data_IF_985591815917
#
_entry.id   IF_985591815917
#
_cell.length_a   1.000
_cell.length_b   1.000
_cell.length_c   1.000
_cell.angle_alpha   90.00
_cell.angle_beta   90.00
_cell.angle_gamma   90.00
#
_symmetry.space_group_name_H-M   'P 1'
#
loop_
_entity.id
_entity.type
_entity.pdbx_description
1 polymer ?
#
# COMPACT_ATOMS: atom_id res chain seq x y z
N UNK A 1 -12.99 -9.16 -16.47
CA UNK A 1 -13.54 -7.58 -16.90
C UNK A 1 -13.72 -6.84 -15.90
N UNK A 2 -14.82 -7.42 -14.74
CA UNK A 2 -15.19 -6.76 -13.43
C UNK A 2 -14.27 -6.52 -12.61
N UNK A 3 -12.95 -7.30 -12.11
CA UNK A 3 -12.02 -7.06 -10.98
C UNK A 3 -11.10 -5.62 -11.57
N UNK A 4 -11.01 -5.04 -12.90
CA UNK A 4 -10.42 -4.42 -12.99
C UNK A 4 -10.99 -2.61 -13.18
N UNK A 5 -12.53 -3.36 -13.33
CA UNK A 5 -13.20 -1.72 -13.08
C UNK A 5 -12.68 -1.31 -11.25
N UNK A 6 -13.32 -2.54 -10.42
CA UNK A 6 -13.19 -2.50 -8.80
C UNK A 6 -11.84 -1.81 -8.68
N UNK A 7 -10.66 -1.58 -9.06
CA UNK A 7 -9.50 -1.62 -8.51
C UNK A 7 -9.82 0.27 -9.11
N UNK A 8 -10.04 0.66 -10.12
CA UNK A 8 -10.18 1.77 -10.32
C UNK A 8 -11.20 2.83 -9.79
N UNK A 9 -12.16 1.92 -9.14
CA UNK A 9 -12.99 2.80 -8.27
C UNK A 9 -12.44 3.27 -7.03
N UNK A 10 -11.92 2.41 -6.51
CA UNK A 10 -11.05 1.97 -5.23
C UNK A 10 -9.98 2.89 -5.30
N UNK A 11 -8.99 2.98 -6.45
CA UNK A 11 -7.63 3.94 -6.61
C UNK A 11 -8.28 5.77 -6.88
N UNK A 12 -9.78 5.78 -7.38
CA UNK A 12 -10.38 6.80 -7.06
C UNK A 12 -10.65 7.23 -5.91
N UNK A 13 -11.07 6.58 -5.05
CA UNK A 13 -11.75 6.96 -3.71
C UNK A 13 -10.42 7.56 -2.80
N UNK A 14 -9.33 6.77 -3.22
CA UNK A 14 -7.97 7.05 -2.84
C UNK A 14 -7.44 8.58 -2.97
N UNK A 15 -7.31 8.57 -4.67
CA UNK A 15 -6.93 9.82 -5.01
C UNK A 15 -7.95 10.91 -4.57
N UNK A 16 -9.38 10.83 -3.81
CA UNK A 16 -10.13 12.18 -3.42
C UNK A 16 -10.23 12.40 -1.92
N UNK A 17 -9.44 10.84 -1.35
CA UNK A 17 -9.34 11.31 -0.04
C UNK A 17 -8.39 10.00 0.72
N UNK A 18 -7.14 9.84 0.48
CA UNK A 18 -6.42 8.27 0.69
C UNK A 18 -6.38 8.32 2.37
N UNK A 19 -6.57 9.81 3.34
CA UNK A 19 -6.65 9.73 4.61
C UNK A 19 -7.56 9.01 5.17
N UNK A 20 -9.28 9.62 4.63
CA UNK A 20 -10.03 8.91 5.08
C UNK A 20 -10.58 7.34 4.71
N UNK A 21 -9.47 6.93 3.38
CA UNK A 21 -9.21 5.65 2.79
C UNK A 21 -8.57 4.45 3.70
N UNK A 22 -7.42 5.79 4.36
CA UNK A 22 -6.81 4.66 5.23
C UNK A 22 -7.61 3.98 6.73
N UNK A 23 -7.97 5.38 7.06
CA UNK A 23 -8.90 5.41 8.38
C UNK A 23 -9.55 4.34 8.45
N UNK A 24 -10.74 3.96 7.46
CA UNK A 24 -11.89 3.07 7.54
C UNK A 24 -11.06 1.95 7.11
N UNK A 25 -10.18 2.20 6.13
CA UNK A 25 -9.48 0.40 5.86
C UNK A 25 -8.83 -0.35 7.51
N UNK A 26 -8.01 0.70 8.10
CA UNK A 26 -7.40 0.31 9.48
C UNK A 26 -8.61 -0.36 10.97
N UNK A 27 -9.52 0.59 10.58
CA UNK A 27 -10.92 0.63 11.64
C UNK A 27 -11.70 -1.02 11.04
N UNK A 28 -11.95 -1.25 10.20
CA UNK A 28 -12.47 -2.04 10.02
C UNK A 28 -11.53 -3.39 9.83
N UNK A 29 -10.06 -3.60 9.48
CA UNK A 29 -9.41 -4.30 9.91
C UNK A 29 -9.63 -4.96 11.51
N UNK A 30 -9.42 -3.62 12.37
CA UNK A 30 -9.49 -3.88 13.91
C UNK A 30 -10.94 -4.50 14.26
N UNK A 31 -11.38 -3.83 13.91
CA UNK A 31 -12.82 -4.18 14.12
C UNK A 31 -13.29 -6.18 14.15
N UNK A 32 -12.65 -6.42 12.87
CA UNK A 32 -12.45 -8.21 12.23
C UNK A 32 -11.82 -8.64 13.47
N UNK A 33 -10.78 -8.20 14.46
CA UNK A 33 -9.98 -8.96 15.13
C UNK A 33 -9.21 -9.77 14.91
N UNK A 34 -9.31 -10.72 13.74
CA UNK A 34 -8.75 -11.92 13.56
C UNK A 34 -8.06 -11.76 12.53
N UNK A 35 -7.04 -12.10 12.72
CA UNK A 35 -5.81 -11.69 11.82
C UNK A 35 -5.50 -10.06 11.56
N UNK A 36 -5.31 -9.19 12.38
CA UNK A 36 -5.38 -7.90 12.50
C UNK A 36 -3.66 -8.01 12.22
N UNK A 37 -3.16 -7.29 11.39
CA UNK A 37 -1.96 -6.90 10.85
C UNK A 37 -1.01 -6.76 11.95
N UNK A 38 -0.03 -7.60 12.49
CA UNK A 38 0.86 -6.51 13.15
C UNK A 38 1.85 -5.44 12.55
N UNK A 39 2.47 -4.69 14.18
CA UNK A 39 3.74 -3.77 13.31
C UNK A 39 4.39 -4.16 12.96
N UNK A 40 5.20 -5.33 13.42
CA UNK A 40 6.36 -5.65 12.61
C UNK A 40 5.55 -6.01 10.92
N UNK A 41 4.93 -6.39 10.99
CA UNK A 41 4.30 -7.36 9.79
C UNK A 41 5.02 -6.05 8.78
N UNK A 42 3.15 -4.75 9.21
CA UNK A 42 3.41 -3.41 8.08
C UNK A 42 4.68 -2.94 8.52
N UNK A 43 5.25 -3.01 9.69
CA UNK A 43 6.42 -2.14 9.26
C UNK A 43 7.27 -2.54 8.59
N UNK A 44 7.49 -4.01 7.98
CA UNK A 44 8.24 -4.98 7.06
C UNK A 44 7.95 -4.19 5.76
N UNK A 45 6.59 -4.04 5.27
CA UNK A 45 6.38 -3.65 4.34
C UNK A 45 6.47 -2.25 3.50
N UNK A 46 5.87 -1.28 5.10
CA UNK A 46 6.49 -0.23 5.03
C UNK A 46 7.55 -0.01 4.19
N UNK A 47 8.56 -0.77 5.02
CA UNK A 47 10.40 -0.67 4.66
C UNK A 47 10.99 -0.70 3.09
N UNK A 48 9.75 -1.29 2.31
CA UNK A 48 9.92 -1.75 1.37
C UNK A 48 9.46 -0.24 0.40
N UNK A 49 8.26 0.23 0.68
CA UNK A 49 8.09 1.53 0.20
C UNK A 49 8.72 2.96 0.69
N UNK A 50 9.81 3.07 1.90
CA UNK A 50 10.57 4.28 2.39
C UNK A 50 11.66 4.40 1.32
N UNK A 51 12.29 4.04 0.40
CA UNK A 51 13.04 4.40 -0.98
C UNK A 51 12.17 5.41 -1.94
N UNK A 52 11.11 4.96 -2.14
CA UNK A 52 10.01 5.89 -2.67
C UNK A 52 9.74 7.46 -2.16
N UNK A 53 9.17 7.12 -1.07
CA UNK A 53 8.90 8.82 -0.25
C UNK A 53 10.46 9.31 -0.33
N UNK A 54 11.61 9.14 -0.08
CA UNK A 54 12.70 9.52 0.15
C UNK A 54 12.87 10.34 -1.21
N UNK A 55 12.48 9.59 -2.32
CA UNK A 55 13.23 10.83 -3.69
C UNK A 55 12.02 12.04 -3.37
N UNK A 56 11.01 12.23 -3.13
CA UNK A 56 9.60 13.24 -2.89
C UNK A 56 10.75 14.64 -1.71
N UNK A 57 10.81 13.67 -0.58
CA UNK A 57 11.71 14.27 0.62
C UNK A 57 13.17 15.26 0.36
N UNK A 58 13.58 14.60 -0.95
CA UNK A 58 14.72 15.40 -0.92
C UNK A 58 15.03 16.01 -2.47
N UNK A 59 14.17 16.06 -3.08
CA UNK A 59 13.68 16.96 -4.77
C UNK A 59 15.00 16.15 -5.42
N UNK A 60 15.18 15.04 -5.33
CA UNK A 60 16.15 14.35 -6.50
C UNK A 60 15.28 14.12 -7.64
N UNK A 61 15.92 14.37 -8.64
CA UNK A 61 15.70 13.99 -9.95
C UNK A 61 15.00 12.31 -10.48
N UNK A 62 13.47 12.11 -10.52
CA UNK A 62 13.48 10.88 -10.54
C UNK A 62 13.62 10.06 -12.22
N UNK A 63 14.28 9.46 -12.35
CA UNK A 63 14.28 8.54 -13.47
C UNK A 63 13.25 7.41 -13.13
N UNK A 64 12.15 7.97 -14.63
CA UNK A 64 10.82 7.47 -14.09
C UNK A 64 10.98 5.87 -14.61
N UNK A 65 11.97 5.33 -15.54
CA UNK A 65 12.03 3.86 -15.95
C UNK A 65 13.01 3.34 -14.79
N UNK A 66 13.61 3.68 -14.31
CA UNK A 66 13.85 3.24 -12.83
C UNK A 66 13.19 2.99 -11.84
N UNK A 67 12.53 4.30 -11.49
CA UNK A 67 11.42 3.46 -10.83
C UNK A 67 10.43 2.88 -11.12
N UNK A 68 10.05 2.23 -12.27
CA UNK A 68 8.97 1.49 -12.59
C UNK A 68 9.31 0.10 -12.03
N UNK A 69 10.97 0.21 -12.74
CA UNK A 69 11.71 -1.22 -12.43
C UNK A 69 11.62 -1.64 -10.80
N UNK A 70 12.08 -0.76 -9.58
CA UNK A 70 11.95 -0.84 -9.00
C UNK A 70 10.73 -1.05 -8.02
N UNK A 71 9.13 -0.98 -8.69
CA UNK A 71 8.13 -0.86 -8.37
C UNK A 71 7.91 -2.10 -8.80
N UNK A 72 8.22 -2.82 -9.99
CA UNK A 72 7.61 -4.22 -9.94
C UNK A 72 8.79 -4.51 -9.30
N UNK A 73 9.74 -4.47 -8.39
CA UNK A 73 10.76 -5.52 -7.42
C UNK A 73 9.70 -5.49 -6.22
N UNK A 74 8.96 -3.94 -5.88
CA UNK A 74 7.85 -3.73 -4.27
C UNK A 74 6.85 -5.05 -4.69
N UNK A 75 6.46 -4.72 -6.04
CA UNK A 75 5.38 -5.86 -6.13
C UNK A 75 5.70 -7.20 -5.53
N UNK A 76 6.74 -7.64 -6.47
CA UNK A 76 7.13 -8.95 -5.93
C UNK A 76 7.50 -9.09 -4.33
N UNK A 77 8.21 -8.43 -3.99
CA UNK A 77 8.15 -8.59 -2.39
C UNK A 77 6.80 -8.53 -1.37
N UNK A 78 6.09 -7.52 -1.59
CA UNK A 78 4.91 -7.60 -1.37
C UNK A 78 3.80 -8.78 -1.55
N UNK A 79 4.15 -9.22 -2.56
CA UNK A 79 3.33 -10.70 -3.28
C UNK A 79 3.93 -12.14 -2.35
N UNK A 80 5.23 -12.23 -2.10
CA UNK A 80 6.13 -12.75 -1.29
C UNK A 80 5.45 -12.89 0.19
N UNK A 81 5.51 -11.78 0.96
CA UNK A 81 5.63 -11.50 1.87
C UNK A 81 3.79 -12.15 2.41
N UNK A 82 2.58 -11.58 1.50
CA UNK A 82 1.26 -12.12 1.29
C UNK A 82 1.28 -13.51 1.50
N UNK A 83 1.88 -14.39 0.09
CA UNK A 83 2.26 -15.45 0.52
C UNK A 83 2.86 -16.44 1.20
N UNK A 84 3.98 -16.11 2.23
CA UNK A 84 4.40 -16.30 3.14
C UNK A 84 3.59 -16.24 4.42
N UNK A 85 2.97 -15.63 4.64
CA UNK A 85 1.85 -15.27 5.87
C UNK A 85 0.28 -16.30 5.93
N UNK A 86 0.22 -17.12 4.81
CA UNK A 86 -0.33 -17.96 4.26
C UNK A 86 -0.59 -19.91 5.52
N UNK A 87 0.67 -19.38 6.57
CA UNK A 87 1.28 -20.29 7.35
C UNK A 87 0.38 -20.01 8.92
N UNK A 88 -1.27 -19.69 8.73
CA UNK A 88 -2.36 -19.35 9.80
C UNK A 88 -1.93 -17.81 10.42
N UNK A 89 -1.01 -17.32 9.99
CA UNK A 89 -1.48 -15.88 10.11
C UNK A 89 -1.77 -14.49 9.03
N UNK A 90 -2.87 -14.83 9.08
CA UNK A 90 -3.37 -13.83 7.15
C UNK A 90 -3.42 -12.52 7.26
N UNK A 91 -2.66 -12.01 8.45
CA UNK A 91 -2.70 -10.34 8.86
C UNK A 91 -2.56 -9.68 7.69
N UNK A 92 -1.23 -9.97 6.79
CA UNK A 92 -0.71 -9.65 5.79
C UNK A 92 -1.41 -9.57 4.72
N UNK A 93 -2.64 -10.87 4.47
CA UNK A 93 -3.33 -11.15 3.21
C UNK A 93 -4.52 -10.26 3.65
N UNK A 94 -4.95 -9.91 4.33
CA UNK A 94 -6.16 -9.26 4.87
C UNK A 94 -5.87 -7.77 4.63
N UNK A 95 -4.83 -7.35 5.01
CA UNK A 95 -4.54 -5.98 5.00
C UNK A 95 -4.17 -5.39 3.81
N UNK A 96 -3.96 -6.12 2.43
CA UNK A 96 -3.63 -6.48 0.97
C UNK A 96 -5.40 -6.30 0.51
N UNK A 97 -5.85 -7.38 1.11
CA UNK A 97 -7.02 -7.44 0.29
C UNK A 97 -7.92 -6.22 1.01
N UNK A 98 -8.01 -5.47 2.33
CA UNK A 98 -8.76 -4.69 2.62
C UNK A 98 -8.58 -3.20 1.89
N UNK A 99 -6.75 -3.32 1.97
CA UNK A 99 -5.99 -1.74 1.56
C UNK A 99 -5.53 -1.81 0.07
N UNK A 100 -5.97 -2.84 -0.94
CA UNK A 100 -5.17 -3.03 -2.53
C UNK A 100 -3.63 -2.39 -2.28
N UNK A 101 -2.87 -2.66 -1.64
CA UNK A 101 -1.54 -1.89 -2.07
C UNK A 101 -0.87 -2.98 -3.20
N UNK A 102 -1.24 -4.15 -3.53
CA UNK A 102 -0.61 -4.53 -4.67
C UNK A 102 -1.32 -4.42 -5.72
N UNK A 103 -2.26 -4.37 -6.15
CA UNK A 103 -3.31 -4.21 -6.92
C UNK A 103 -3.23 -2.81 -7.41
N UNK A 104 -3.21 -1.76 -6.89
CA UNK A 104 -1.88 -0.13 -6.95
C UNK A 104 -1.17 -0.11 -7.52
N UNK A 105 -0.34 -1.09 -7.11
CA UNK A 105 1.35 -0.87 -8.13
C UNK A 105 1.23 -0.80 -9.88
N UNK A 106 0.22 -1.62 -9.90
CA UNK A 106 0.01 -1.74 -11.37
C UNK A 106 -0.68 -0.46 -11.79
N UNK A 107 -1.77 0.43 -11.15
CA UNK A 107 -2.15 1.55 -11.51
C UNK A 107 -1.22 2.31 -11.37
N UNK A 108 -0.24 2.76 -10.69
CA UNK A 108 0.70 3.34 -10.91
C UNK A 108 1.65 3.48 -11.90
N UNK A 109 2.29 1.94 -12.31
CA UNK A 109 2.93 1.61 -13.24
C UNK A 109 2.24 2.15 -14.51
N UNK A 110 0.85 1.75 -14.50
CA UNK A 110 0.36 2.37 -16.11
C UNK A 110 -0.05 3.58 -16.34
N UNK A 111 0.02 4.56 -14.74
CA UNK A 111 -0.19 5.56 -14.93
C UNK A 111 0.38 6.69 -15.96
N UNK A 112 -0.17 7.71 -16.47
CA UNK A 112 0.36 8.66 -17.19
C UNK A 112 0.22 9.33 -16.20
N UNK A 113 0.20 9.96 -15.42
CA UNK A 113 0.89 11.18 -14.34
C UNK A 113 1.53 9.95 -13.17
N UNK A 114 2.94 9.29 -13.29
CA UNK A 114 3.45 8.60 -12.51
C UNK A 114 3.84 8.84 -11.59
N UNK A 115 4.78 9.82 -11.41
CA UNK A 115 5.00 10.33 -10.47
C UNK A 115 4.17 10.92 -9.48
N UNK A 116 3.05 11.89 -9.79
CA UNK A 116 2.19 12.11 -8.59
C UNK A 116 1.31 10.98 -8.03
N UNK A 117 1.17 9.65 -9.13
CA UNK A 117 0.58 9.11 -8.31
C UNK A 117 1.20 7.83 -7.70
N UNK A 118 2.68 8.01 -7.63
CA UNK A 118 3.60 7.21 -7.02
C UNK A 118 3.64 7.87 -5.42
N UNK A 119 3.38 9.25 -5.70
CA UNK A 119 3.50 9.91 -4.36
C UNK A 119 2.39 9.95 -3.62
N UNK A 120 0.80 9.76 -4.18
CA UNK A 120 0.10 9.12 -3.62
C UNK A 120 0.00 7.69 -3.21
N UNK A 121 0.73 6.81 -4.03
CA UNK A 121 0.98 5.91 -3.58
C UNK A 121 1.43 5.80 -2.15
N UNK A 122 2.92 6.17 -1.69
CA UNK A 122 3.64 6.39 -0.76
C UNK A 122 2.92 7.13 0.57
N UNK A 123 2.39 8.24 0.37
CA UNK A 123 1.59 9.02 1.27
C UNK A 123 0.39 7.93 1.51
N UNK A 124 -0.63 7.00 0.84
CA UNK A 124 -1.41 6.16 1.11
C UNK A 124 -0.77 5.48 2.30
N UNK A 125 -0.07 4.46 1.75
CA UNK A 125 0.96 3.78 2.34
C UNK A 125 1.28 3.85 3.78
N UNK A 126 2.07 5.26 4.01
CA UNK A 126 2.53 6.07 5.13
C UNK A 126 1.02 6.55 5.82
N UNK A 127 0.10 6.73 5.76
CA UNK A 127 -1.42 6.96 6.25
C UNK A 127 -2.00 5.60 6.68
N UNK A 128 -1.81 4.52 6.51
CA UNK A 128 -2.07 2.89 6.51
C UNK A 128 -1.35 3.07 7.87
N UNK A 129 -0.36 2.75 8.09
CA UNK A 129 1.29 3.28 9.20
C UNK A 129 0.46 3.67 10.26
N UNK A 130 0.39 5.06 9.98
CA UNK A 130 -0.49 6.04 10.76
C UNK A 130 -1.46 5.89 11.65
N UNK A 131 -2.30 5.52 11.04
CA UNK A 131 -3.80 4.97 11.81
C UNK A 131 -3.72 3.56 12.35
N UNK A 132 -3.01 2.68 11.56
CA UNK A 132 -2.76 1.11 12.28
C UNK A 132 -2.26 2.20 13.69
N UNK A 133 -0.95 2.53 13.58
CA UNK A 133 -0.52 2.84 15.04
C UNK A 133 -1.61 3.99 15.96
N UNK A 134 -2.26 4.40 15.03
CA UNK A 134 -3.55 5.47 16.49
C UNK A 134 -4.33 4.67 16.58
N UNK A 135 -5.06 3.71 16.16
CA UNK A 135 -5.77 2.55 16.81
C UNK A 135 -5.08 1.09 17.22
N UNK A 136 -4.18 1.75 17.62
CA UNK A 136 -3.72 0.47 18.48
C UNK A 136 -3.13 -0.80 17.98
N UNK A 137 -2.16 -0.60 17.14
CA UNK A 137 -1.67 -1.59 16.49
C UNK A 137 -0.30 -1.75 17.52
N UNK A 138 -0.22 -3.58 17.67
CA UNK A 138 0.71 -4.09 18.17
C UNK A 138 1.66 -4.88 17.25
#
# INVERSE_FOLDING_TARGET
MERRTNILDVYNSIKKDYTKHADRVITDLKNEQENFIKTNQLRTLYSFVVPFSDFFNYGRKIDIEKAKRELKKLKIKIAYQIGRDDRGQLGVRKFNDASNILELIDVVIDSKNFIEDLELYCNYFEALVAYHKYHGGQ
#
